data_IF_914535537863
#
_entry.id   IF_914535537863
#
_cell.length_a   1.000
_cell.length_b   1.000
_cell.length_c   1.000
_cell.angle_alpha   90.00
_cell.angle_beta   90.00
_cell.angle_gamma   90.00
#
_symmetry.space_group_name_H-M   'P 1'
#
loop_
_entity.id
_entity.type
_entity.pdbx_description
1 polymer ?
#
# COMPACT_ATOMS: atom_id res chain seq x y z
N UNK A 1 49.56 38.97 -90.58
CA UNK A 1 48.39 40.27 -90.42
C UNK A 1 47.42 39.97 -89.55
N UNK A 2 47.86 40.04 -87.85
CA UNK A 2 46.87 40.59 -87.36
C UNK A 2 45.91 39.92 -87.14
N UNK A 3 45.02 39.84 -86.05
CA UNK A 3 45.42 40.09 -84.51
C UNK A 3 44.38 38.97 -84.20
N UNK A 4 44.33 39.01 -82.43
CA UNK A 4 43.55 37.99 -82.03
C UNK A 4 42.83 39.12 -80.95
N UNK A 5 41.93 39.16 -80.63
CA UNK A 5 41.36 39.93 -79.11
C UNK A 5 40.71 38.73 -78.56
N UNK A 6 41.64 38.93 -77.35
CA UNK A 6 41.07 38.37 -76.04
C UNK A 6 39.51 38.65 -76.10
N UNK A 7 38.89 37.52 -74.95
CA UNK A 7 37.90 38.45 -74.45
C UNK A 7 37.43 37.31 -73.50
N UNK A 8 38.62 37.05 -71.94
CA UNK A 8 37.41 35.75 -71.28
C UNK A 8 37.22 36.46 -70.16
N UNK A 9 36.15 36.79 -69.79
CA UNK A 9 35.50 37.73 -68.70
C UNK A 9 34.43 37.15 -68.60
N UNK A 10 34.17 35.58 -67.47
CA UNK A 10 32.99 35.23 -66.78
C UNK A 10 32.60 35.94 -65.52
N UNK A 11 31.52 36.12 -65.32
CA UNK A 11 31.92 36.33 -63.09
C UNK A 11 31.40 35.09 -62.66
N UNK A 12 32.53 35.18 -61.88
CA UNK A 12 32.63 34.02 -61.13
C UNK A 12 31.36 33.97 -59.99
N UNK A 13 30.55 32.92 -59.83
CA UNK A 13 29.55 32.70 -59.24
C UNK A 13 30.36 32.59 -57.75
N UNK A 14 28.81 33.53 -56.83
CA UNK A 14 29.65 33.17 -55.12
C UNK A 14 28.97 31.73 -55.02
N UNK A 15 30.13 31.71 -54.16
CA UNK A 15 31.02 30.13 -53.47
C UNK A 15 29.50 30.15 -52.55
N UNK A 16 28.83 29.43 -52.16
CA UNK A 16 27.32 29.08 -51.06
C UNK A 16 28.42 29.02 -50.07
N UNK A 17 28.15 29.41 -49.10
CA UNK A 17 28.86 29.39 -47.84
C UNK A 17 28.00 27.79 -47.15
N UNK A 18 29.01 27.48 -46.47
CA UNK A 18 29.06 25.92 -45.83
C UNK A 18 27.45 26.32 -44.83
N UNK A 19 27.02 25.20 -44.58
CA UNK A 19 25.61 25.68 -43.36
C UNK A 19 26.24 25.23 -41.84
N UNK A 20 26.13 26.15 -41.47
CA UNK A 20 26.10 26.96 -40.01
C UNK A 20 26.22 25.39 -38.86
N UNK A 21 26.89 25.02 -38.20
CA UNK A 21 26.58 24.19 -36.97
C UNK A 21 25.72 24.15 -36.56
N UNK A 22 24.55 23.36 -36.48
CA UNK A 22 23.51 23.36 -35.56
C UNK A 22 23.97 23.06 -34.09
N UNK A 23 23.21 23.76 -33.58
CA UNK A 23 23.84 23.54 -32.16
C UNK A 23 23.00 22.62 -31.47
N UNK A 24 23.45 21.24 -30.76
CA UNK A 24 22.81 20.48 -30.06
C UNK A 24 21.60 21.09 -29.34
N UNK A 25 20.32 20.31 -29.74
CA UNK A 25 19.35 20.69 -29.44
C UNK A 25 19.57 19.49 -27.76
N UNK A 26 19.32 20.22 -26.74
CA UNK A 26 19.54 19.78 -25.31
C UNK A 26 18.37 19.18 -24.93
N UNK A 27 18.21 17.74 -25.03
CA UNK A 27 17.54 16.84 -24.84
C UNK A 27 17.51 16.44 -23.12
N UNK A 28 18.57 16.62 -22.54
CA UNK A 28 19.04 16.43 -21.33
C UNK A 28 17.95 16.46 -20.01
N UNK A 29 17.15 17.39 -19.82
CA UNK A 29 16.57 17.45 -18.20
C UNK A 29 15.04 16.65 -18.48
N UNK A 30 14.49 15.72 -19.69
CA UNK A 30 13.53 15.30 -19.72
C UNK A 30 13.18 13.91 -18.87
N UNK A 31 15.02 13.18 -19.83
CA UNK A 31 15.63 11.56 -18.78
C UNK A 31 15.81 11.90 -17.29
N UNK A 32 16.09 13.09 -16.90
CA UNK A 32 16.81 13.19 -15.64
C UNK A 32 15.21 13.16 -14.86
N UNK A 33 14.10 13.87 -14.71
CA UNK A 33 12.79 14.14 -14.57
C UNK A 33 11.87 12.96 -14.53
N UNK A 34 12.20 11.97 -15.70
CA UNK A 34 11.53 10.87 -15.83
C UNK A 34 12.24 9.85 -14.08
N UNK A 35 13.86 10.03 -14.11
CA UNK A 35 13.99 9.16 -13.10
C UNK A 35 13.78 9.48 -12.12
N UNK A 36 13.79 10.71 -11.83
CA UNK A 36 13.94 11.29 -10.33
C UNK A 36 12.26 10.36 -10.23
N UNK A 37 11.58 10.75 -10.82
CA UNK A 37 9.42 10.08 -10.84
C UNK A 37 9.49 9.23 -10.49
N UNK A 38 10.47 8.09 -11.07
CA UNK A 38 10.20 7.03 -10.90
C UNK A 38 10.92 5.99 -9.97
N UNK A 39 12.12 7.12 -9.33
CA UNK A 39 12.74 6.70 -7.71
C UNK A 39 11.59 7.31 -6.69
N UNK A 40 11.14 7.90 -7.07
CA UNK A 40 9.95 8.76 -6.28
C UNK A 40 8.40 7.45 -6.25
N UNK A 41 8.27 7.47 -7.54
CA UNK A 41 6.91 6.63 -7.80
C UNK A 41 7.13 5.23 -7.27
N UNK A 42 8.21 4.28 -7.94
CA UNK A 42 8.46 3.02 -7.61
C UNK A 42 8.35 2.16 -5.90
N UNK A 43 9.16 2.98 -5.29
CA UNK A 43 8.52 2.81 -4.18
C UNK A 43 7.23 2.66 -3.21
N UNK A 44 6.67 3.80 -3.59
CA UNK A 44 5.43 4.08 -2.95
C UNK A 44 4.24 2.82 -3.73
N UNK A 45 4.89 2.46 -5.55
CA UNK A 45 3.91 0.89 -5.47
C UNK A 45 4.45 0.42 -5.20
N UNK A 46 5.28 0.02 -4.42
CA UNK A 46 5.94 -1.26 -4.10
C UNK A 46 5.06 -1.65 -2.64
N UNK A 47 4.93 -0.20 -1.82
CA UNK A 47 4.53 -0.14 -0.52
C UNK A 47 2.87 -0.39 -0.74
N UNK A 48 2.10 0.18 -1.85
CA UNK A 48 0.83 -0.20 -2.06
C UNK A 48 0.42 -1.01 -2.74
N UNK A 49 0.86 -2.28 -3.48
CA UNK A 49 1.46 -3.66 -3.80
C UNK A 49 1.52 -4.30 -1.94
N UNK A 50 2.18 -4.06 -1.32
CA UNK A 50 2.59 -4.74 -0.34
C UNK A 50 1.38 -4.98 0.56
N UNK A 51 1.19 -3.59 1.02
CA UNK A 51 -0.14 -2.99 1.89
C UNK A 51 -1.71 -4.11 1.05
N UNK A 52 -1.66 -3.94 -0.40
CA UNK A 52 -2.70 -4.69 -0.68
C UNK A 52 -2.86 -6.33 -0.94
N UNK A 53 -1.63 -6.90 -1.05
CA UNK A 53 -1.38 -8.10 -0.68
C UNK A 53 -1.61 -8.84 0.87
N UNK A 54 -0.84 -8.24 1.24
CA UNK A 54 -0.95 -8.42 3.05
C UNK A 54 -2.58 -8.22 3.66
N UNK A 55 -3.13 -7.47 2.97
CA UNK A 55 -4.81 -6.95 3.45
C UNK A 55 -5.61 -7.87 2.94
N UNK A 56 -5.40 -8.61 1.81
CA UNK A 56 -6.02 -9.00 0.69
C UNK A 56 -6.27 -10.67 1.11
N UNK A 57 -4.91 -11.07 1.86
CA UNK A 57 -4.68 -12.17 1.54
C UNK A 57 -5.15 -12.89 2.91
N UNK A 58 -5.86 -13.75 3.17
CA UNK A 58 -6.07 -14.26 4.78
C UNK A 58 -5.47 -15.28 5.01
N UNK A 59 -4.07 -15.81 5.83
CA UNK A 59 -2.92 -16.65 5.86
C UNK A 59 -3.28 -18.19 6.69
N UNK A 60 -4.82 -17.74 7.12
CA UNK A 60 -5.38 -18.48 8.13
C UNK A 60 -6.78 -17.88 8.91
N UNK A 61 -7.92 -18.65 9.05
CA UNK A 61 -9.39 -18.11 9.39
C UNK A 61 -9.62 -19.15 10.43
N UNK A 62 -10.28 -18.91 11.16
CA UNK A 62 -10.98 -20.28 12.25
C UNK A 62 -11.90 -19.18 12.65
N UNK A 63 -12.80 -20.30 14.13
CA UNK A 63 -13.50 -19.46 14.97
C UNK A 63 -12.65 -19.85 16.04
N UNK A 64 -12.81 -19.45 16.92
CA UNK A 64 -12.65 -18.99 18.49
C UNK A 64 -13.56 -18.72 19.64
N UNK A 65 -13.97 -19.48 20.48
CA UNK A 65 -14.98 -19.44 21.62
C UNK A 65 -14.18 -18.81 23.02
N UNK A 66 -15.05 -18.06 23.55
CA UNK A 66 -14.54 -17.67 25.09
C UNK A 66 -15.39 -16.65 25.58
N UNK A 67 -14.80 -16.00 26.57
CA UNK A 67 -15.58 -14.41 27.10
C UNK A 67 -14.73 -13.39 26.60
N UNK A 68 -15.73 -12.31 26.00
CA UNK A 68 -15.17 -11.03 25.72
C UNK A 68 -15.48 -9.88 26.90
N UNK A 69 -13.66 -9.91 27.31
CA UNK A 69 -13.37 -9.51 28.16
C UNK A 69 -13.23 -7.90 28.00
N UNK A 70 -12.92 -7.26 26.73
CA UNK A 70 -12.94 -5.94 26.96
C UNK A 70 -12.93 -5.87 25.13
N UNK A 71 -13.57 -4.60 24.53
CA UNK A 71 -13.09 -3.91 23.63
C UNK A 71 -12.97 -2.84 23.54
N UNK A 72 -12.42 -1.98 22.61
CA UNK A 72 -12.24 -0.62 22.77
C UNK A 72 -11.74 0.11 21.13
N UNK A 73 -12.32 1.62 20.97
CA UNK A 73 -11.47 1.81 20.18
C UNK A 73 -10.17 2.73 20.13
N UNK A 74 -9.47 2.34 19.76
CA UNK A 74 -7.30 3.03 19.82
C UNK A 74 -7.54 3.36 18.93
N UNK A 75 -6.24 4.12 18.77
CA UNK A 75 -5.52 4.78 18.06
C UNK A 75 -5.70 6.41 17.94
N UNK A 76 -4.16 7.33 17.16
CA UNK A 76 -4.48 8.86 17.35
C UNK A 76 -4.52 9.08 15.64
N UNK A 77 -4.54 8.46 15.22
CA UNK A 77 -4.65 8.93 13.65
C UNK A 77 -5.63 7.86 13.04
N UNK A 78 -5.18 6.95 13.06
CA UNK A 78 -6.46 5.56 12.46
C UNK A 78 -7.10 4.76 14.01
N UNK A 79 -8.65 5.14 14.19
CA UNK A 79 -8.82 4.37 15.34
C UNK A 79 -9.39 2.69 14.52
N UNK A 80 -8.99 1.31 15.39
CA UNK A 80 -9.48 0.62 15.01
C UNK A 80 -10.04 -0.07 16.46
N UNK A 81 -10.98 -1.09 16.16
CA UNK A 81 -11.58 -2.01 17.42
C UNK A 81 -10.51 -2.42 17.63
N UNK A 82 -10.17 -2.78 19.15
CA UNK A 82 -9.36 -3.85 19.56
C UNK A 82 -10.03 -4.45 20.54
N UNK A 83 -9.86 -5.72 20.91
CA UNK A 83 -10.63 -6.60 21.83
C UNK A 83 -10.08 -7.12 22.59
N UNK A 84 -9.99 -7.87 23.89
CA UNK A 84 -10.01 -9.31 24.23
C UNK A 84 -10.71 -10.12 24.61
N UNK A 85 -10.29 -11.85 24.11
CA UNK A 85 -11.01 -13.10 24.44
C UNK A 85 -10.42 -13.69 25.42
N UNK A 86 -11.18 -14.24 26.73
CA UNK A 86 -10.41 -15.06 27.24
C UNK A 86 -10.77 -16.52 26.64
N UNK A 87 -10.20 -17.16 26.53
CA UNK A 87 -10.50 -18.38 26.08
C UNK A 87 -10.95 -19.91 26.81
N UNK A 88 -12.06 -20.33 26.92
CA UNK A 88 -12.34 -20.98 27.66
C UNK A 88 -11.32 -22.51 27.64
N UNK A 89 -11.07 -22.04 29.33
CA UNK A 89 -10.28 -23.49 29.27
C UNK A 89 -10.27 -24.16 29.95
N UNK A 90 -9.89 -25.57 30.25
CA UNK A 90 -9.74 -26.45 31.00
C UNK A 90 -10.28 -25.91 33.16
N UNK A 91 -10.61 -26.65 33.66
CA UNK A 91 -10.60 -26.45 35.04
C UNK A 91 -9.25 -26.53 35.41
N UNK A 92 -8.61 -25.54 36.25
CA UNK A 92 -7.15 -25.50 36.50
C UNK A 92 -6.37 -24.80 35.82
N UNK A 93 -6.25 -24.61 34.62
CA UNK A 93 -5.64 -23.96 33.51
C UNK A 93 -5.75 -22.43 33.41
N UNK A 94 -4.40 -21.50 33.46
CA UNK A 94 -4.63 -20.44 33.53
C UNK A 94 -5.30 -20.15 31.71
N UNK A 95 -6.10 -18.78 32.31
CA UNK A 95 -6.96 -18.72 30.89
C UNK A 95 -6.19 -17.82 29.53
N UNK A 96 -6.24 -18.63 28.46
CA UNK A 96 -5.42 -17.66 27.49
C UNK A 96 -6.36 -16.73 26.77
N UNK A 97 -5.68 -15.54 26.85
CA UNK A 97 -6.02 -14.49 26.17
C UNK A 97 -6.01 -14.51 24.65
N UNK A 98 -7.32 -14.10 23.70
CA UNK A 98 -6.48 -13.90 22.60
C UNK A 98 -7.02 -12.40 21.77
N UNK A 99 -6.14 -11.65 21.87
CA UNK A 99 -6.69 -10.64 21.22
C UNK A 99 -6.70 -10.26 20.19
N UNK A 100 -7.40 -9.39 19.64
CA UNK A 100 -8.26 -9.18 17.73
C UNK A 100 -8.38 -7.91 17.42
N UNK A 101 -8.51 -7.51 16.47
CA UNK A 101 -8.80 -6.39 16.05
C UNK A 101 -10.30 -6.66 14.85
N UNK A 102 -11.24 -5.70 15.31
CA UNK A 102 -12.12 -5.27 14.38
C UNK A 102 -12.24 -4.90 13.63
N UNK A 103 -12.67 -4.70 12.12
CA UNK A 103 -12.25 -3.64 11.24
C UNK A 103 -13.58 -2.71 10.99
N UNK A 104 -15.06 -3.78 11.15
CA UNK A 104 -16.19 -3.60 10.96
C UNK A 104 -17.55 -2.90 11.95
N UNK A 105 -17.64 -1.58 11.80
CA UNK A 105 -17.80 -1.23 13.53
C UNK A 105 -19.15 -1.67 13.52
N UNK A 106 -19.87 -2.33 12.79
CA UNK A 106 -21.20 -3.11 13.06
C UNK A 106 -21.25 -4.31 14.01
N UNK A 107 -19.80 -5.52 13.38
CA UNK A 107 -19.54 -6.23 14.51
C UNK A 107 -18.88 -6.03 15.80
N UNK A 108 -18.09 -5.19 15.55
CA UNK A 108 -17.79 -4.02 16.97
C UNK A 108 -18.86 -4.05 17.90
N UNK A 109 -20.36 -3.00 17.84
CA UNK A 109 -21.23 -3.15 18.35
C UNK A 109 -21.68 -4.46 18.97
N UNK A 110 -21.61 -5.35 18.14
CA UNK A 110 -22.43 -6.30 18.82
C UNK A 110 -21.17 -7.18 19.82
N UNK A 111 -20.12 -7.15 19.35
CA UNK A 111 -18.86 -7.61 20.30
C UNK A 111 -19.47 -6.77 21.53
N UNK A 112 -19.19 -5.45 21.50
CA UNK A 112 -19.49 -4.49 22.97
C UNK A 112 -20.88 -5.11 24.06
N UNK A 113 -22.08 -4.96 23.07
CA UNK A 113 -23.18 -5.60 23.80
C UNK A 113 -23.15 -7.08 24.14
N UNK A 114 -22.02 -7.94 23.94
CA UNK A 114 -21.93 -9.63 24.50
C UNK A 114 -20.94 -9.28 25.23
N UNK A 115 -20.03 -7.86 26.00
CA UNK A 115 -19.32 -8.23 26.85
C UNK A 115 -19.47 -8.78 27.91
N UNK A 116 -18.03 -9.31 28.03
CA UNK A 116 -18.61 -10.31 29.95
C UNK A 116 -19.60 -11.73 29.20
N UNK A 117 -20.05 -11.83 28.39
CA UNK A 117 -20.70 -13.04 27.84
C UNK A 117 -19.77 -14.24 26.77
N UNK A 118 -20.42 -15.42 27.01
CA UNK A 118 -19.57 -16.30 26.03
C UNK A 118 -20.04 -16.31 24.25
N UNK A 119 -19.35 -15.50 23.55
CA UNK A 119 -19.44 -15.76 22.11
C UNK A 119 -18.25 -16.90 21.78
N UNK A 120 -18.33 -16.89 20.32
CA UNK A 120 -17.93 -17.61 18.99
C UNK A 120 -17.63 -16.29 18.20
N UNK A 121 -16.22 -16.14 17.94
CA UNK A 121 -15.70 -15.65 16.75
C UNK A 121 -14.93 -15.84 15.84
N UNK A 122 -15.50 -15.67 14.75
CA UNK A 122 -14.84 -15.59 13.31
C UNK A 122 -13.87 -14.84 13.03
N UNK A 123 -12.88 -15.33 12.64
CA UNK A 123 -11.58 -14.44 12.63
C UNK A 123 -10.41 -14.86 11.14
N UNK A 124 -10.04 -13.87 10.69
CA UNK A 124 -9.17 -14.10 9.55
C UNK A 124 -7.56 -13.85 10.10
N UNK A 125 -6.54 -14.80 9.34
CA UNK A 125 -5.08 -13.95 9.81
C UNK A 125 -4.87 -13.49 9.11
N UNK A 126 -4.20 -12.26 9.10
CA UNK A 126 -3.15 -11.31 7.74
C UNK A 126 -2.04 -11.59 8.80
N UNK A 127 -1.03 -11.84 8.27
CA UNK A 127 0.08 -11.85 8.24
C UNK A 127 1.39 -10.50 7.88
N UNK A 128 1.69 -10.46 8.72
CA UNK A 128 2.78 -8.99 7.92
C UNK A 128 1.47 -7.84 7.87
N UNK A 129 0.74 -7.26 8.52
CA UNK A 129 -0.06 -6.05 8.64
C UNK A 129 1.11 -4.73 9.15
N UNK A 130 0.78 -3.75 7.95
CA UNK A 130 2.17 -2.96 7.89
C UNK A 130 1.99 -1.86 8.38
N UNK A 131 0.97 -1.44 9.43
CA UNK A 131 0.84 -0.21 10.47
C UNK A 131 0.06 -1.00 10.77
N UNK A 132 -0.27 -0.24 12.75
CA UNK A 132 -1.11 -0.13 13.56
C UNK A 132 -2.38 0.35 13.27
N UNK A 133 -2.68 1.50 11.93
CA UNK A 133 -3.54 2.01 11.41
C UNK A 133 -4.09 0.82 10.79
N UNK A 134 -4.37 -0.46 10.19
CA UNK A 134 -5.02 -1.42 9.87
C UNK A 134 -5.59 -2.00 10.83
N UNK A 135 -5.04 -2.18 12.32
CA UNK A 135 -4.89 -3.13 13.57
C UNK A 135 -3.93 -2.69 14.16
N UNK A 136 -4.04 -3.44 15.78
CA UNK A 136 -2.71 -3.77 16.81
C UNK A 136 -2.58 -5.22 16.66
N UNK A 137 -3.66 -6.12 16.17
CA UNK A 137 -3.11 -7.63 15.68
C UNK A 137 -3.12 -8.13 13.99
N UNK A 138 -2.82 -9.03 14.42
CA UNK A 138 -2.38 -10.09 12.84
C UNK A 138 -4.22 -10.75 13.05
N UNK A 139 -5.20 -10.89 13.74
CA UNK A 139 -6.51 -11.56 13.82
C UNK A 139 -7.51 -10.42 13.62
N UNK A 140 -8.40 -10.64 12.87
CA UNK A 140 -9.25 -9.02 12.21
C UNK A 140 -10.30 -9.88 12.43
N UNK A 141 -11.59 -10.19 13.48
CA UNK A 141 -12.76 -10.68 13.22
C UNK A 141 -13.43 -10.31 12.34
N UNK A 142 -14.82 -10.98 11.91
CA UNK A 142 -15.28 -11.15 10.61
C UNK A 142 -16.76 -11.51 10.79
N UNK A 143 -17.20 -12.27 12.04
CA UNK A 143 -18.21 -12.32 12.92
C UNK A 143 -18.07 -12.52 13.96
N UNK A 144 -19.18 -12.44 14.73
CA UNK A 144 -20.10 -13.20 16.23
C UNK A 144 -21.20 -13.79 16.30
N UNK A 145 -21.06 -14.47 17.12
CA UNK A 145 -22.44 -15.73 17.20
C UNK A 145 -22.22 -15.73 18.86
N UNK A 146 -23.22 -15.42 19.59
CA UNK A 146 -23.89 -15.63 20.72
C UNK A 146 -23.30 -17.28 21.02
N UNK A 147 -22.95 -17.86 22.00
CA UNK A 147 -23.04 -19.11 22.75
C UNK A 147 -23.82 -18.81 23.89
N UNK A 148 -25.03 -19.69 24.00
CA UNK A 148 -25.43 -20.38 25.44
C UNK A 148 -27.15 -19.64 24.87
N UNK A 149 -27.88 -19.99 25.47
CA UNK A 149 -29.20 -19.70 25.55
C UNK A 149 -29.70 -17.89 26.30
#
# INVERSE_FOLDING_TARGET
>A
MADTPDTSDAPAAPASDPPAPQAPVKKKHRGWLIVLLAVLLIPIVIVVLWVWVSLGYAYSSGERAGYVQKISKKGWVCKTWEGELAMANLPGTMPQIFAFTVRNDSIAKVIEQNAGKQVSLSYDQHRGVPTTCFGETEYFVTGVRRMGP
#
